data_IF_233127484076
#
_entry.id   IF_233127484076
#
_cell.length_a   1.000
_cell.length_b   1.000
_cell.length_c   1.000
_cell.angle_alpha   90.00
_cell.angle_beta   90.00
_cell.angle_gamma   90.00
#
_symmetry.space_group_name_H-M   'P 1'
#
loop_
_entity.id
_entity.type
_entity.pdbx_description
1 polymer ?
#
# COMPACT_ATOMS: atom_id res chain seq x y z
N UNK A 1 -12.96 -20.17 -16.22
CA UNK A 1 -11.79 -19.83 -16.15
C UNK A 1 -11.53 -18.53 -17.36
N UNK A 2 -11.69 -17.39 -16.70
CA UNK A 2 -11.28 -16.22 -18.16
C UNK A 2 -10.02 -15.57 -18.25
N UNK A 3 -9.10 -15.56 -18.85
CA UNK A 3 -8.34 -14.78 -18.95
C UNK A 3 -8.22 -13.13 -19.79
N UNK A 4 -8.10 -12.28 -19.12
CA UNK A 4 -8.42 -10.95 -19.58
C UNK A 4 -6.84 -10.18 -19.45
N UNK A 5 -5.85 -10.21 -20.67
CA UNK A 5 -4.26 -9.45 -20.59
C UNK A 5 -3.67 -10.84 -20.09
N UNK A 6 -3.32 -10.20 -19.03
CA UNK A 6 -2.13 -11.81 -17.79
C UNK A 6 -2.87 -11.52 -17.00
N UNK A 7 -3.91 -11.02 -16.74
CA UNK A 7 -4.75 -11.65 -15.52
C UNK A 7 -5.50 -13.21 -15.73
N UNK A 8 -5.44 -13.91 -14.80
CA UNK A 8 -6.23 -15.61 -14.75
C UNK A 8 -6.86 -15.60 -14.04
N UNK A 9 -8.44 -15.32 -14.13
CA UNK A 9 -9.64 -16.01 -13.17
C UNK A 9 -10.13 -16.73 -13.31
N UNK A 10 -10.28 -17.71 -12.23
CA UNK A 10 -10.91 -19.12 -12.12
C UNK A 10 -11.96 -18.99 -10.67
N UNK A 11 -12.69 -20.44 -10.76
CA UNK A 11 -13.98 -20.00 -9.96
C UNK A 11 -14.49 -21.11 -9.65
N UNK A 12 -14.66 -21.64 -8.89
CA UNK A 12 -15.79 -22.95 -8.57
C UNK A 12 -17.46 -22.71 -8.82
N UNK A 13 -18.23 -23.29 -8.80
CA UNK A 13 -19.54 -23.30 -9.16
C UNK A 13 -20.45 -24.52 -8.33
N UNK A 14 -19.89 -24.44 -7.38
CA UNK A 14 -20.96 -26.07 -6.33
C UNK A 14 -22.16 -25.47 -6.01
N UNK A 15 -22.44 -24.05 -5.74
CA UNK A 15 -23.12 -23.63 -4.98
C UNK A 15 -23.46 -23.57 -3.35
N UNK A 16 -22.44 -23.10 -3.23
CA UNK A 16 -22.07 -23.10 -1.77
C UNK A 16 -22.78 -21.96 -0.89
N UNK A 17 -23.11 -21.79 0.12
CA UNK A 17 -23.82 -21.11 0.57
C UNK A 17 -22.91 -19.38 0.70
N UNK A 18 -21.18 -19.51 0.67
CA UNK A 18 -20.74 -18.29 0.93
C UNK A 18 -19.24 -18.31 -0.36
N UNK A 19 -18.33 -17.64 -0.72
CA UNK A 19 -17.54 -18.05 -1.65
C UNK A 19 -15.97 -16.43 -1.11
N UNK A 20 -14.94 -17.46 -1.16
CA UNK A 20 -13.92 -17.02 -0.80
C UNK A 20 -13.30 -16.92 -2.49
N UNK A 21 -12.33 -15.58 -2.11
CA UNK A 21 -11.44 -15.06 -3.07
C UNK A 21 -9.98 -15.44 -2.65
N UNK A 22 -8.89 -15.99 -3.08
CA UNK A 22 -7.43 -16.08 -3.38
C UNK A 22 -7.33 -15.59 -3.94
N UNK A 23 -6.38 -14.34 -3.81
CA UNK A 23 -6.10 -12.99 -5.16
C UNK A 23 -4.11 -12.93 -4.87
N UNK A 24 -3.51 -13.02 -5.55
CA UNK A 24 -2.26 -12.84 -5.55
C UNK A 24 -1.83 -12.26 -6.98
N UNK A 25 -0.86 -11.30 -7.05
CA UNK A 25 -0.05 -10.65 -7.82
C UNK A 25 0.93 -11.35 -8.25
N UNK A 26 1.04 -11.68 -9.67
CA UNK A 26 1.90 -12.18 -10.41
C UNK A 26 3.48 -11.57 -11.06
N UNK A 27 3.43 -10.57 -11.22
CA UNK A 27 4.52 -9.64 -11.61
C UNK A 27 5.69 -9.34 -9.87
N UNK A 28 6.73 -8.88 -10.06
CA UNK A 28 7.64 -8.40 -8.77
C UNK A 28 7.99 -7.22 -9.03
N UNK A 29 8.86 -6.55 -8.18
CA UNK A 29 9.55 -5.24 -8.08
C UNK A 29 10.75 -5.81 -9.36
N UNK A 30 11.70 -4.79 -9.68
CA UNK A 30 12.61 -4.75 -10.76
C UNK A 30 14.00 -5.90 -10.10
N UNK A 31 14.85 -6.98 -10.72
CA UNK A 31 15.30 -7.79 -10.07
C UNK A 31 16.58 -7.40 -9.87
N UNK A 32 16.98 -7.93 -8.97
CA UNK A 32 18.18 -7.35 -8.59
C UNK A 32 19.16 -8.00 -8.30
N UNK A 33 19.64 -8.65 -9.44
CA UNK A 33 20.90 -10.42 -9.27
C UNK A 33 20.14 -11.04 -8.41
N UNK A 34 19.30 -11.40 -8.73
CA UNK A 34 18.64 -12.22 -7.66
C UNK A 34 17.53 -13.43 -9.10
N UNK A 35 17.95 -13.75 -9.87
CA UNK A 35 17.71 -14.38 -10.66
C UNK A 35 19.20 -15.23 -11.88
N UNK A 36 18.50 -16.35 -11.78
CA UNK A 36 17.50 -17.57 -11.79
C UNK A 36 17.45 -17.62 -9.95
N UNK A 37 16.15 -18.73 -9.21
CA UNK A 37 16.10 -18.76 -8.22
C UNK A 37 17.17 -19.67 -7.55
N UNK A 38 17.42 -19.74 -6.61
CA UNK A 38 18.77 -20.78 -6.04
C UNK A 38 17.97 -21.61 -4.63
N UNK A 39 18.04 -22.48 -4.24
CA UNK A 39 17.65 -23.45 -3.22
C UNK A 39 18.69 -23.34 -2.65
N UNK A 40 18.64 -23.17 -0.88
CA UNK A 40 19.41 -23.57 -0.84
C UNK A 40 19.38 -23.28 1.15
N UNK A 41 20.02 -24.29 1.77
CA UNK A 41 19.12 -24.67 3.17
C UNK A 41 18.02 -24.72 3.55
N UNK A 42 17.50 -24.92 2.66
CA UNK A 42 16.23 -25.37 2.62
C UNK A 42 15.06 -24.35 2.12
N UNK A 43 15.66 -22.78 1.95
CA UNK A 43 15.38 -21.58 1.50
C UNK A 43 15.02 -21.72 -0.06
N UNK A 44 14.13 -20.83 -0.36
CA UNK A 44 13.95 -20.56 -2.16
C UNK A 44 14.78 -18.93 -1.89
N UNK A 45 15.87 -18.79 -2.36
CA UNK A 45 16.18 -17.44 -3.01
C UNK A 45 16.22 -16.97 -4.21
N UNK A 46 15.15 -15.66 -4.63
CA UNK A 46 15.05 -15.13 -5.67
C UNK A 46 13.99 -14.35 -6.05
N UNK A 47 13.85 -13.22 -6.74
CA UNK A 47 12.66 -12.19 -7.44
C UNK A 47 11.79 -13.03 -7.20
N UNK A 48 10.74 -12.09 -6.24
CA UNK A 48 9.18 -12.56 -6.04
C UNK A 48 8.80 -13.77 -5.48
N UNK A 49 9.99 -14.67 -4.77
CA UNK A 49 10.15 -16.10 -3.98
C UNK A 49 8.89 -15.72 -2.99
N UNK A 50 9.07 -14.54 -2.65
CA UNK A 50 8.22 -13.73 -1.19
C UNK A 50 7.19 -13.23 -1.44
N UNK A 51 7.40 -12.37 -2.61
CA UNK A 51 6.72 -11.47 -2.80
C UNK A 51 6.10 -11.81 -4.29
N UNK A 52 4.93 -11.91 -4.68
CA UNK A 52 4.23 -12.81 -3.93
C UNK A 52 4.14 -14.18 -4.35
N UNK A 53 5.23 -14.97 -5.28
CA UNK A 53 4.86 -16.36 -6.20
C UNK A 53 5.06 -17.82 -4.73
N UNK A 54 5.19 -17.02 -3.72
CA UNK A 54 4.91 -18.34 -2.96
C UNK A 54 3.09 -18.21 -2.31
N UNK A 55 2.89 -17.33 -2.13
CA UNK A 55 1.19 -17.30 -2.02
C UNK A 55 0.53 -18.18 -3.13
N UNK A 56 1.02 -16.87 -4.38
CA UNK A 56 0.29 -17.64 -5.70
C UNK A 56 0.47 -19.20 -5.91
N UNK A 57 1.49 -19.84 -5.40
CA UNK A 57 2.20 -21.62 -4.97
C UNK A 57 1.13 -22.23 -4.83
N UNK A 58 0.62 -21.52 -3.46
CA UNK A 58 -0.20 -22.41 -2.34
C UNK A 58 -1.44 -22.04 -2.79
N UNK A 59 -1.91 -21.00 -3.51
CA UNK A 59 -3.75 -20.94 -3.87
C UNK A 59 -3.87 -21.88 -5.12
N UNK A 60 -2.24 -22.14 -5.92
CA UNK A 60 -2.61 -22.98 -6.73
C UNK A 60 -2.65 -24.41 -6.54
N UNK A 61 -1.63 -24.82 -5.41
CA UNK A 61 -2.16 -26.15 -4.63
C UNK A 61 -3.42 -26.68 -4.47
N UNK A 62 -3.76 -25.60 -3.72
CA UNK A 62 -5.22 -25.84 -2.96
C UNK A 62 -6.35 -25.84 -4.18
N UNK A 63 -6.25 -25.26 -5.26
CA UNK A 63 -7.14 -25.24 -6.15
C UNK A 63 -6.98 -26.36 -6.41
N UNK A 64 -5.93 -27.10 -6.88
CA UNK A 64 -5.83 -28.39 -8.09
C UNK A 64 -5.75 -29.89 -6.11
N UNK A 65 -5.95 -29.16 -5.01
CA UNK A 65 -5.88 -30.48 -4.35
C UNK A 65 -7.02 -30.52 -2.82
N UNK A 66 -7.69 -29.54 -3.29
CA UNK A 66 -9.24 -29.42 -2.82
C UNK A 66 -10.58 -29.68 -3.70
N UNK A 67 -10.87 -31.01 -4.09
CA UNK A 67 -11.72 -31.69 -4.69
C UNK A 67 -13.11 -31.19 -4.27
N UNK A 68 -13.67 -30.75 -3.01
CA UNK A 68 -14.95 -30.41 -2.55
C UNK A 68 -14.76 -29.33 -1.20
N UNK A 69 -14.24 -27.99 -1.80
CA UNK A 69 -14.80 -27.21 -0.89
C UNK A 69 -15.19 -26.77 -0.29
N UNK A 70 -16.00 -26.21 1.24
CA UNK A 70 -16.99 -25.94 2.16
C UNK A 70 -17.51 -24.60 1.51
N UNK A 71 -16.73 -23.62 0.80
CA UNK A 71 -16.91 -22.54 -0.01
C UNK A 71 -16.93 -22.32 -1.17
N UNK A 72 -17.42 -21.84 -1.91
CA UNK A 72 -17.29 -21.73 -3.40
C UNK A 72 -16.02 -20.76 -3.71
N UNK A 73 -15.32 -21.04 -4.65
CA UNK A 73 -13.80 -20.44 -4.56
C UNK A 73 -13.12 -19.75 -5.46
N UNK A 74 -13.19 -18.67 -5.90
CA UNK A 74 -12.64 -17.47 -6.67
C UNK A 74 -10.97 -17.23 -6.85
N UNK A 75 -9.97 -17.61 -8.17
CA UNK A 75 -8.68 -17.47 -7.90
C UNK A 75 -8.87 -16.19 -8.88
N UNK A 76 -8.11 -15.42 -8.09
CA UNK A 76 -7.40 -13.89 -8.73
C UNK A 76 -5.99 -13.87 -9.12
N UNK A 77 -5.27 -14.02 -10.32
CA UNK A 77 -4.39 -14.23 -10.44
C UNK A 77 -4.15 -13.11 -10.97
N UNK A 78 -3.61 -11.63 -10.89
CA UNK A 78 -3.46 -10.86 -11.57
C UNK A 78 -2.14 -9.83 -11.42
N UNK A 79 -2.11 -9.06 -12.25
CA UNK A 79 -0.66 -8.15 -12.92
C UNK A 79 -0.44 -6.74 -12.35
N UNK A 80 0.33 -6.17 -12.33
CA UNK A 80 0.89 -4.77 -12.15
C UNK A 80 0.29 -4.39 -10.69
N UNK A 81 0.69 -4.81 -9.79
CA UNK A 81 0.68 -4.29 -8.68
C UNK A 81 1.90 -3.83 -7.97
N UNK A 82 2.64 -4.21 -8.30
CA UNK A 82 4.49 -3.35 -8.04
C UNK A 82 4.41 -1.87 -8.91
N UNK A 83 3.57 -1.58 -9.65
CA UNK A 83 3.35 -0.15 -10.22
C UNK A 83 2.50 0.59 -9.69
N UNK A 84 2.15 1.21 -10.43
CA UNK A 84 1.22 2.94 -10.30
C UNK A 84 0.03 2.18 -10.89
N UNK A 85 -0.81 2.68 -9.04
CA UNK A 85 -2.13 2.36 -9.22
C UNK A 85 -3.07 2.20 -10.51
N UNK A 86 -2.90 2.63 -11.47
CA UNK A 86 -3.66 3.19 -12.62
C UNK A 86 -3.33 1.76 -13.83
N UNK A 87 -1.98 1.41 -13.69
CA UNK A 87 -2.23 0.15 -14.57
C UNK A 87 -2.34 -1.22 -13.70
N UNK A 88 -2.79 -1.70 -12.84
CA UNK A 88 -2.99 -2.67 -11.51
C UNK A 88 -4.59 -3.04 -12.30
N UNK A 89 -4.51 -4.36 -12.66
CA UNK A 89 -5.30 -5.03 -13.53
C UNK A 89 -6.93 -5.34 -12.92
N UNK A 90 -6.72 -5.58 -11.09
CA UNK A 90 -7.29 -5.61 -10.49
C UNK A 90 -8.56 -4.22 -11.07
N UNK A 91 -8.55 -2.88 -11.31
CA UNK A 91 -9.03 -2.18 -11.23
C UNK A 91 -10.04 -1.64 -12.78
N UNK A 92 -9.06 -2.83 -13.45
CA UNK A 92 -9.94 -3.43 -15.08
C UNK A 92 -11.11 -4.54 -14.65
N UNK A 93 -10.56 -5.52 -13.77
CA UNK A 93 -11.59 -6.38 -13.69
C UNK A 93 -12.88 -5.19 -12.95
N UNK A 94 -12.32 -5.05 -11.70
CA UNK A 94 -13.87 -4.26 -11.37
C UNK A 94 -14.48 -3.21 -12.45
N UNK A 95 -13.85 -2.93 -13.51
CA UNK A 95 -14.75 -2.69 -14.46
C UNK A 95 -15.51 -3.23 -14.99
N UNK A 96 -15.01 -4.71 -15.83
CA UNK A 96 -14.97 -5.31 -17.22
C UNK A 96 -15.93 -6.31 -16.32
N UNK A 97 -15.45 -7.22 -15.41
CA UNK A 97 -15.54 -8.14 -14.96
C UNK A 97 -15.81 -7.98 -13.43
N UNK A 98 -16.88 -7.28 -12.70
CA UNK A 98 -16.85 -7.08 -11.63
C UNK A 98 -17.93 -8.09 -10.42
N UNK A 99 -18.39 -8.95 -11.15
CA UNK A 99 -18.77 -10.22 -10.34
C UNK A 99 -17.80 -10.61 -10.10
N UNK A 100 -16.98 -11.42 -10.84
CA UNK A 100 -15.73 -11.94 -10.13
C UNK A 100 -15.09 -11.41 -8.81
N UNK A 101 -14.78 -10.38 -8.60
CA UNK A 101 -14.50 -9.51 -7.37
C UNK A 101 -15.34 -9.44 -6.34
N UNK A 102 -16.96 -10.42 -6.11
CA UNK A 102 -17.43 -10.81 -5.16
C UNK A 102 -17.37 -11.61 -3.81
N UNK A 103 -17.05 -11.53 -2.68
CA UNK A 103 -17.21 -12.70 -2.05
C UNK A 103 -17.38 -12.53 -0.80
N UNK A 104 -17.50 -12.79 0.10
CA UNK A 104 -18.00 -12.64 1.53
C UNK A 104 -16.42 -12.58 2.24
N UNK A 105 -15.60 -13.12 1.66
CA UNK A 105 -14.27 -12.79 2.39
C UNK A 105 -13.14 -12.84 0.98
N UNK A 106 -11.93 -12.10 1.02
CA UNK A 106 -10.93 -11.95 0.27
C UNK A 106 -9.50 -12.18 1.15
N UNK A 107 -8.76 -13.42 0.48
CA UNK A 107 -7.50 -13.44 1.33
C UNK A 107 -6.25 -13.11 -0.06
N UNK A 108 -5.69 -12.37 0.35
CA UNK A 108 -4.27 -11.96 -0.51
C UNK A 108 -3.05 -12.91 0.13
N UNK A 109 -2.36 -13.21 -1.12
CA UNK A 109 -1.16 -14.12 -0.56
C UNK A 109 -0.30 -13.50 -0.25
N UNK A 110 0.19 -12.32 -0.14
CA UNK A 110 0.86 -11.46 0.25
C UNK A 110 1.94 -11.82 1.64
N UNK A 111 3.01 -11.81 1.43
CA UNK A 111 4.03 -12.01 2.97
C UNK A 111 3.79 -11.21 4.55
N UNK A 112 3.68 -12.13 5.29
CA UNK A 112 3.23 -12.07 6.35
C UNK A 112 3.93 -12.64 7.53
N UNK A 113 4.88 -13.62 7.01
CA UNK A 113 5.49 -14.00 8.30
C UNK A 113 4.50 -15.34 9.36
N UNK A 114 3.48 -15.43 8.31
CA UNK A 114 2.74 -17.05 8.62
C UNK A 114 1.45 -16.19 9.40
N UNK A 115 1.33 -14.90 9.35
CA UNK A 115 0.34 -14.49 10.40
C UNK A 115 -0.91 -13.81 9.71
N UNK A 116 -2.17 -13.80 10.03
CA UNK A 116 -3.45 -12.92 9.65
C UNK A 116 -2.79 -11.39 9.93
N UNK A 117 -3.25 -10.88 8.64
CA UNK A 117 -3.19 -9.31 8.70
C UNK A 117 -4.12 -8.89 7.93
N UNK A 118 -4.95 -8.50 8.87
CA UNK A 118 -6.54 -7.37 9.06
C UNK A 118 -6.32 -6.03 8.13
N UNK A 119 -7.06 -5.77 7.55
CA UNK A 119 -6.86 -4.22 6.80
C UNK A 119 -5.72 -4.16 6.34
N UNK A 120 -5.53 -2.74 6.20
CA UNK A 120 -4.05 -1.93 5.95
C UNK A 120 -4.04 -0.48 5.91
N UNK A 121 -3.27 -0.24 6.45
CA UNK A 121 -3.41 1.34 6.28
C UNK A 121 -3.01 1.93 5.19
N UNK A 122 -3.53 3.49 4.64
CA UNK A 122 -3.57 3.77 4.08
C UNK A 122 -2.58 4.93 4.03
N UNK A 123 -2.30 5.43 2.22
CA UNK A 123 -0.87 6.09 2.09
C UNK A 123 -1.26 7.43 1.25
N UNK A 124 -1.05 8.34 1.76
CA UNK A 124 -0.75 9.11 0.84
C UNK A 124 0.87 10.21 1.06
N UNK A 125 0.44 10.85 -0.75
CA UNK A 125 2.40 11.32 -0.55
C UNK A 125 1.83 12.59 -0.61
N UNK A 126 2.43 13.84 -0.70
CA UNK A 126 2.73 15.33 -0.63
C UNK A 126 3.94 15.92 -1.25
N UNK A 127 4.15 16.39 -2.17
CA UNK A 127 5.16 17.38 -2.48
C UNK A 127 5.00 18.99 -1.65
N UNK A 128 5.97 19.03 -1.15
CA UNK A 128 5.97 20.45 -0.24
C UNK A 128 7.14 21.63 -1.16
N UNK A 129 6.53 22.55 -1.38
CA UNK A 129 7.86 23.80 -2.21
C UNK A 129 7.76 24.71 -1.67
N UNK A 130 8.92 25.14 -0.94
CA UNK A 130 9.11 26.47 -0.64
C UNK A 130 9.63 26.96 -2.10
N UNK A 131 9.49 28.39 -2.24
CA UNK A 131 10.16 29.63 -2.97
C UNK A 131 10.88 30.75 -1.90
N UNK A 132 11.71 31.44 -2.76
CA UNK A 132 12.97 32.02 -2.43
C UNK A 132 12.86 33.43 -3.78
N UNK A 133 14.07 33.86 -3.15
CA UNK A 133 14.79 34.74 -4.00
C UNK A 133 15.84 34.55 -4.73
N UNK A 134 16.29 34.24 -5.69
CA UNK A 134 17.69 33.59 -6.24
C UNK A 134 18.61 35.26 -6.16
N UNK A 135 20.06 34.85 -5.64
CA UNK A 135 20.76 35.68 -5.24
C UNK A 135 22.42 35.57 -5.84
N UNK A 136 23.04 35.83 -5.54
CA UNK A 136 25.12 35.37 -5.63
C UNK A 136 25.34 35.08 -4.09
N UNK A 137 25.56 33.73 -3.71
CA UNK A 137 26.04 33.84 -2.38
C UNK A 137 26.71 34.75 -1.40
N UNK A 138 27.56 35.42 -2.04
CA UNK A 138 28.65 36.14 -1.58
C UNK A 138 28.01 37.79 -1.29
N UNK A 139 26.38 37.85 -1.74
CA UNK A 139 25.52 39.05 -1.68
C UNK A 139 24.15 38.50 -0.97
N UNK A 140 24.61 37.67 0.09
CA UNK A 140 22.93 37.03 0.49
C UNK A 140 22.12 37.71 1.25
N UNK A 141 22.12 39.25 1.38
CA UNK A 141 21.32 40.05 1.52
C UNK A 141 19.78 40.11 0.58
N UNK A 142 20.77 40.16 -0.71
CA UNK A 142 19.76 39.85 -1.95
C UNK A 142 19.04 38.85 -2.02
N UNK A 143 19.04 38.10 -1.84
CA UNK A 143 18.37 36.66 -1.64
C UNK A 143 17.24 36.01 -0.41
N UNK A 144 16.73 35.43 -1.00
CA UNK A 144 15.77 34.42 -0.19
C UNK A 144 16.04 33.11 -0.16
N UNK A 145 16.17 32.45 0.61
CA UNK A 145 16.78 30.63 0.59
C UNK A 145 15.79 30.11 1.00
N UNK A 146 15.03 29.42 -0.53
CA UNK A 146 14.50 28.20 -0.44
C UNK A 146 14.25 27.12 0.30
N UNK A 147 16.03 26.57 0.55
CA UNK A 147 16.44 25.70 1.59
C UNK A 147 16.22 26.10 2.86
N UNK A 148 16.49 26.76 3.34
CA UNK A 148 15.86 27.51 4.77
C UNK A 148 14.98 27.09 5.12
N UNK A 149 13.89 27.37 3.90
CA UNK A 149 12.37 27.76 4.19
C UNK A 149 11.72 26.37 4.49
N UNK A 150 12.60 25.32 4.43
CA UNK A 150 12.18 23.44 4.32
C UNK A 150 12.54 23.58 5.55
N UNK A 151 14.01 24.01 6.74
CA UNK A 151 14.37 23.28 7.95
C UNK A 151 12.60 23.94 8.67
N UNK A 152 11.82 24.63 8.72
CA UNK A 152 10.54 24.57 9.27
C UNK A 152 9.80 23.28 9.39
N UNK A 153 9.74 23.35 8.04
CA UNK A 153 8.81 22.13 7.17
C UNK A 153 9.57 20.76 7.50
N UNK A 154 10.65 20.24 8.00
CA UNK A 154 11.39 19.38 8.76
C UNK A 154 11.48 19.62 10.55
N UNK A 155 10.93 20.41 10.74
CA UNK A 155 10.88 20.20 11.83
C UNK A 155 9.94 19.87 12.70
N UNK A 156 8.72 20.51 12.08
CA UNK A 156 7.40 20.16 12.28
C UNK A 156 7.33 18.38 11.84
N UNK A 157 7.90 17.88 10.67
CA UNK A 157 8.25 16.70 10.64
C UNK A 157 8.83 15.71 11.88
N UNK A 158 9.80 16.25 12.27
CA UNK A 158 10.82 16.08 13.67
C UNK A 158 10.45 15.82 15.00
N UNK A 159 9.27 17.07 15.44
CA UNK A 159 8.33 16.92 16.42
C UNK A 159 7.02 16.45 16.05
N UNK A 160 6.38 15.35 14.94
CA UNK A 160 5.55 14.81 14.88
C UNK A 160 5.56 13.94 15.84
N UNK A 161 4.19 13.85 16.44
CA UNK A 161 3.86 12.97 17.45
C UNK A 161 2.73 11.30 16.79
N UNK A 162 3.10 10.43 15.65
CA UNK A 162 2.20 9.82 15.14
C UNK A 162 1.26 8.93 16.23
N UNK A 163 0.24 9.02 15.27
CA UNK A 163 -1.06 8.34 16.38
C UNK A 163 -0.78 7.17 16.01
N UNK A 164 -1.04 6.06 17.55
CA UNK A 164 -1.52 4.64 17.13
C UNK A 164 -2.82 4.01 17.35
N UNK A 165 -3.88 3.76 16.84
CA UNK A 165 -5.05 3.62 17.22
C UNK A 165 -5.60 2.09 17.27
N UNK A 166 -5.98 1.36 17.96
CA UNK A 166 -6.79 0.02 18.37
C UNK A 166 -8.09 0.11 17.50
N UNK A 167 -8.20 -0.54 15.99
CA UNK A 167 -9.47 -0.99 15.32
C UNK A 167 -9.93 -2.66 15.52
N UNK A 168 -10.71 -3.34 16.02
CA UNK A 168 -11.52 -4.19 16.31
C UNK A 168 -9.98 -5.39 16.54
N UNK A 169 -9.48 -4.98 17.77
CA UNK A 169 -7.58 -5.36 18.01
C UNK A 169 -6.90 -5.44 17.50
N UNK A 170 -6.78 -4.82 16.42
CA UNK A 170 -5.63 -4.48 15.35
C UNK A 170 -5.36 -3.25 15.64
N UNK A 171 -4.01 -3.22 16.20
CA UNK A 171 -3.22 -1.74 16.51
C UNK A 171 -2.44 -1.72 15.03
N UNK A 172 -3.14 -0.40 14.19
CA UNK A 172 -2.27 0.78 13.37
C UNK A 172 -1.14 1.78 13.83
N UNK A 173 -0.61 1.58 13.36
CA UNK A 173 0.61 2.66 13.96
C UNK A 173 0.31 3.96 12.01
N UNK A 174 0.27 5.18 12.46
CA UNK A 174 0.41 6.53 11.84
C UNK A 174 1.72 6.93 11.53
N UNK A 175 2.20 7.03 10.27
CA UNK A 175 3.85 8.08 10.26
C UNK A 175 3.70 8.67 9.20
N UNK A 176 4.19 9.85 9.42
CA UNK A 176 4.38 11.48 8.65
C UNK A 176 6.01 11.37 8.96
N UNK A 177 6.75 11.11 7.04
CA UNK A 177 8.05 11.49 7.01
C UNK A 177 8.16 11.65 6.03
N UNK A 178 9.24 12.21 5.89
CA UNK A 178 10.19 13.25 4.56
C UNK A 178 10.80 12.12 3.79
N UNK A 179 10.29 11.92 2.59
CA UNK A 179 11.13 10.24 1.92
C UNK A 179 11.91 10.62 1.02
N UNK A 180 12.11 11.96 0.54
CA UNK A 180 12.58 12.77 -0.29
C UNK A 180 13.09 14.46 -0.23
N UNK A 181 14.62 14.83 -0.77
CA UNK A 181 14.50 16.02 -0.72
C UNK A 181 15.58 16.57 -1.83
N UNK A 182 14.51 18.08 -2.30
CA UNK A 182 15.76 18.45 -3.18
C UNK A 182 15.69 19.75 -3.20
N UNK A 183 16.90 20.48 -3.74
CA UNK A 183 16.95 21.81 -4.04
C UNK A 183 18.48 22.08 -4.17
N UNK A 184 18.70 23.53 -4.69
CA UNK A 184 19.99 24.01 -4.85
C UNK A 184 20.14 24.00 -6.87
N UNK A 185 20.71 25.05 -6.93
CA UNK A 185 21.40 25.33 -8.67
C UNK A 185 22.71 25.18 -8.71
N UNK A 186 23.46 25.64 -8.28
CA UNK A 186 24.78 25.93 -8.17
C UNK A 186 25.32 26.37 -6.58
N UNK A 187 26.77 25.77 -6.35
CA UNK A 187 28.01 26.33 -5.35
C UNK A 187 27.69 28.17 -4.80
N UNK A 188 27.60 28.84 -5.44
CA UNK A 188 27.64 29.96 -5.58
C UNK A 188 26.17 30.97 -5.67
N UNK A 189 24.94 30.23 -5.59
CA UNK A 189 24.01 30.42 -5.53
C UNK A 189 22.98 30.30 -4.51
N UNK A 190 22.27 31.07 -4.05
CA UNK A 190 21.06 31.17 -3.02
C UNK A 190 20.05 30.12 -3.86
N UNK A 191 19.96 29.38 -3.81
CA UNK A 191 18.68 28.49 -4.24
C UNK A 191 16.60 29.47 -4.42
N UNK A 192 15.80 29.69 -5.37
CA UNK A 192 14.94 30.38 -4.86
C UNK A 192 13.67 29.19 -5.02
N UNK A 193 14.26 27.85 -5.66
CA UNK A 193 13.13 26.92 -4.98
C UNK A 193 13.81 25.64 -4.39
N UNK A 194 13.19 24.90 -3.62
CA UNK A 194 13.38 23.63 -3.05
C UNK A 194 12.02 23.20 -2.49
N UNK A 195 12.52 21.52 -2.71
CA UNK A 195 11.10 20.38 -2.05
C UNK A 195 11.65 19.40 -1.29
N UNK A 196 10.24 19.49 -0.45
CA UNK A 196 10.69 17.96 0.21
C UNK A 196 9.31 16.61 -0.24
N UNK A 197 9.52 15.35 -0.08
CA UNK A 197 8.50 14.73 -0.18
C UNK A 197 8.06 14.34 0.91
N UNK A 198 7.10 14.05 1.26
CA UNK A 198 6.19 13.79 2.69
C UNK A 198 5.41 12.85 2.21
N UNK A 199 6.05 11.47 2.94
CA UNK A 199 4.81 10.33 2.98
C UNK A 199 3.73 10.03 4.36
N UNK A 200 3.02 10.21 4.39
CA UNK A 200 1.80 9.84 5.10
C UNK A 200 1.62 8.39 5.30
N UNK A 201 1.44 7.59 6.15
CA UNK A 201 0.78 6.33 6.48
C UNK A 201 0.23 6.61 7.51
N UNK A 202 -1.43 6.74 7.61
CA UNK A 202 -2.21 6.88 7.97
C UNK A 202 -3.26 5.34 8.39
N UNK A 203 -3.71 5.50 9.70
CA UNK A 203 -4.95 4.32 10.29
C UNK A 203 -6.30 4.49 8.93
N UNK A 204 -6.88 3.43 9.16
CA UNK A 204 -7.91 2.82 8.20
C UNK A 204 -9.16 3.93 8.45
N UNK A 205 -9.35 4.25 9.66
CA UNK A 205 -9.87 4.85 10.37
C UNK A 205 -10.40 6.43 9.77
N UNK A 206 -9.41 6.66 8.95
CA UNK A 206 -9.15 8.40 8.05
C UNK A 206 -9.32 8.11 6.87
N UNK A 207 -10.41 8.84 6.15
CA UNK A 207 -10.08 9.05 4.35
C UNK A 207 -9.15 9.38 3.92
N UNK A 208 -9.04 9.41 2.79
CA UNK A 208 -8.17 10.07 2.04
C UNK A 208 -7.77 11.95 2.56
N UNK A 209 -8.78 12.39 2.16
CA UNK A 209 -9.64 13.68 2.32
C UNK A 209 -9.09 14.27 4.14
N UNK A 210 -9.70 13.51 4.69
CA UNK A 210 -9.14 13.54 6.03
C UNK A 210 -7.59 13.42 6.34
N UNK A 211 -6.99 12.73 5.90
CA UNK A 211 -5.21 12.26 6.16
C UNK A 211 -4.79 13.65 5.37
N UNK A 212 -5.34 14.23 4.18
CA UNK A 212 -4.89 15.21 3.81
C UNK A 212 -4.86 16.25 4.18
N UNK A 213 -5.91 17.08 4.72
CA UNK A 213 -5.89 17.97 6.15
C UNK A 213 -5.18 17.49 6.91
N UNK A 214 -5.07 16.81 7.93
CA UNK A 214 -4.21 16.57 9.05
C UNK A 214 -2.58 16.93 8.14
N UNK A 215 -2.12 16.53 7.01
CA UNK A 215 -1.04 17.31 6.64
C UNK A 215 -0.93 18.91 6.48
N UNK A 216 -1.71 19.12 6.34
CA UNK A 216 -1.89 20.63 5.64
C UNK A 216 -1.76 21.47 7.24
N UNK A 217 -2.90 20.46 8.26
CA UNK A 217 -2.48 21.13 9.60
C UNK A 217 -1.31 20.95 10.26
N UNK A 218 -0.66 19.89 10.40
CA UNK A 218 1.23 19.79 10.59
C UNK A 218 1.66 21.05 10.26
N UNK A 219 1.82 21.56 8.75
CA UNK A 219 2.45 22.24 8.29
C UNK A 219 1.71 24.08 8.40
N UNK A 220 0.67 23.87 8.95
CA UNK A 220 -0.01 25.60 8.70
C UNK A 220 0.46 26.63 9.30
N UNK A 221 0.49 27.86 8.55
CA UNK A 221 1.42 28.75 9.03
C UNK A 221 2.71 29.19 8.03
N UNK A 222 3.25 28.07 7.68
CA UNK A 222 4.58 27.67 7.04
C UNK A 222 4.06 28.12 5.15
N UNK A 223 5.38 29.01 4.96
CA UNK A 223 5.05 29.82 3.71
C UNK A 223 5.97 28.58 2.52
N UNK A 224 4.29 27.49 2.36
CA UNK A 224 4.89 26.62 1.68
C UNK A 224 4.06 25.87 0.49
N UNK A 225 3.70 25.34 -0.05
CA UNK A 225 3.21 24.57 -1.05
C UNK A 225 2.89 23.32 -0.94
N UNK A 226 1.50 22.96 -0.83
CA UNK A 226 1.36 21.52 -0.93
C UNK A 226 0.61 21.10 -2.15
N UNK A 227 1.53 20.29 -2.64
CA UNK A 227 0.82 19.85 -4.11
C UNK A 227 0.83 17.92 -3.59
N UNK A 228 -0.68 17.24 -3.52
CA UNK A 228 -0.69 16.18 -3.46
C UNK A 228 -0.41 15.49 -4.69
N UNK A 229 0.34 14.52 -4.53
CA UNK A 229 0.85 13.59 -5.63
C UNK A 229 0.37 12.10 -5.93
N UNK A 230 -0.47 11.85 -4.91
CA UNK A 230 -0.48 9.97 -4.59
C UNK A 230 -1.34 10.17 -3.50
N UNK A 231 -2.26 9.15 -3.81
CA UNK A 231 -3.38 8.76 -2.48
C UNK A 231 -3.57 7.39 -3.00
N UNK A 232 -3.63 6.39 -1.66
CA UNK A 232 -4.88 5.04 -1.59
C UNK A 232 -5.18 5.28 -0.53
N UNK A 233 -6.40 4.58 0.01
CA UNK A 233 -7.00 4.38 1.26
C UNK A 233 -6.85 3.46 1.62
N UNK A 234 -6.89 3.28 2.82
CA UNK A 234 -6.63 2.08 3.86
C UNK A 234 -8.43 1.48 3.74
N UNK A 235 -7.76 0.02 4.57
CA UNK A 235 -8.85 -1.08 4.64
C UNK A 235 -9.18 -0.92 6.08
N UNK A 236 -10.49 -1.05 6.95
CA UNK A 236 -10.54 -1.45 8.00
C UNK A 236 -10.88 -3.22 8.36
N UNK A 237 -10.03 -3.52 8.83
CA UNK A 237 -10.24 -4.91 9.68
C UNK A 237 -10.99 -5.74 9.44
N UNK A 238 -12.42 -5.00 9.12
CA UNK A 238 -13.37 -6.19 8.94
C UNK A 238 -13.73 -7.61 10.18
N UNK A 239 -13.14 -7.73 11.10
CA UNK A 239 -13.41 -8.74 11.88
C UNK A 239 -14.15 -8.98 13.13
N UNK A 240 -15.79 -8.38 12.57
CA UNK A 240 -16.56 -8.88 12.99
C UNK A 240 -17.25 -9.08 12.02
N UNK A 241 -17.24 -8.95 10.60
CA UNK A 241 -17.74 -9.85 9.87
C UNK A 241 -17.87 -11.65 9.94
N UNK A 242 -18.91 -11.96 9.65
CA UNK A 242 -18.65 -13.84 10.10
C UNK A 242 -17.51 -15.04 9.24
N UNK A 243 -17.32 -14.15 8.22
CA UNK A 243 -16.53 -15.09 7.08
C UNK A 243 -15.19 -14.97 7.64
N UNK A 244 -14.71 -13.45 8.60
CA UNK A 244 -13.38 -12.93 8.73
C UNK A 244 -13.24 -13.63 10.21
N UNK A 245 -14.06 -13.76 11.18
CA UNK A 245 -14.14 -14.04 12.73
C UNK A 245 -13.52 -15.75 12.26
N UNK A 246 -14.58 -16.55 11.16
CA UNK A 246 -14.21 -17.86 11.08
C UNK A 246 -12.89 -18.01 10.94
N UNK A 247 -12.27 -16.99 9.42
CA UNK A 247 -11.09 -17.62 9.03
C UNK A 247 -10.07 -17.21 10.32
N UNK A 248 -10.16 -16.62 11.25
CA UNK A 248 -9.33 -16.03 11.89
C UNK A 248 -9.23 -17.19 13.39
N UNK A 249 -10.59 -17.49 13.63
CA UNK A 249 -10.36 -18.74 14.58
C UNK A 249 -9.72 -20.30 14.01
N UNK A 250 -10.36 -20.58 12.76
CA UNK A 250 -9.50 -21.52 11.92
C UNK A 250 -8.16 -21.61 11.71
N UNK A 251 -7.54 -20.08 11.64
CA UNK A 251 -6.04 -20.09 12.02
C UNK A 251 -5.70 -19.97 12.99
N UNK A 252 -5.59 -19.97 14.23
CA UNK A 252 -5.65 -20.43 15.69
C UNK A 252 -5.97 -18.95 16.08
N UNK A 253 -6.51 -17.73 15.92
CA UNK A 253 -6.98 -16.93 16.82
C UNK A 253 -6.02 -15.71 16.42
N UNK A 254 -4.82 -15.95 16.23
CA UNK A 254 -3.63 -14.75 16.25
C UNK A 254 -3.82 -13.72 14.42
N UNK A 255 -3.98 -12.26 15.18
CA UNK A 255 -4.43 -11.17 13.48
C UNK A 255 -3.71 -10.16 14.22
N UNK A 256 -3.03 -9.77 13.14
CA UNK A 256 -2.52 -8.46 13.25
C UNK A 256 -3.16 -7.35 12.22
N UNK A 257 -2.81 -5.31 12.39
CA UNK A 257 -3.45 -4.80 11.42
C UNK A 257 -1.72 -5.06 10.52
N UNK A 258 -2.19 -4.97 9.15
CA UNK A 258 -1.14 -4.46 8.28
C UNK A 258 -0.97 -2.97 8.10
N UNK A 259 0.41 -2.51 8.30
CA UNK A 259 0.72 -1.65 8.06
C UNK A 259 1.23 -0.94 6.45
N UNK A 260 1.61 -1.88 5.57
CA UNK A 260 1.56 -1.66 3.98
C UNK A 260 0.43 -1.39 3.81
N UNK A 261 0.26 -0.35 2.90
CA UNK A 261 -1.09 -0.18 2.01
C UNK A 261 -0.49 -1.91 0.86
N UNK A 262 -2.10 -2.62 0.72
CA UNK A 262 -2.20 -3.57 -0.31
C UNK A 262 -3.35 -3.66 -0.89
N UNK A 263 -3.97 -3.93 -2.00
CA UNK A 263 -4.82 -4.44 -2.69
C UNK A 263 -6.29 -5.31 -2.02
N UNK A 264 -5.80 -5.38 -0.47
CA UNK A 264 -7.06 -5.88 0.22
C UNK A 264 -7.66 -4.43 0.28
N UNK A 265 -7.28 -3.07 0.13
CA UNK A 265 -8.18 -1.94 0.29
C UNK A 265 -9.24 -1.67 -0.63
N UNK A 266 -8.73 -2.51 -2.26
CA UNK A 266 -10.53 -2.45 -3.41
C UNK A 266 -10.95 -3.75 -2.78
N UNK A 267 -10.55 -4.55 -2.33
CA UNK A 267 -11.79 -5.45 -2.30
C UNK A 267 -12.55 -4.90 -0.98
N UNK A 268 -11.81 -4.47 -0.28
CA UNK A 268 -12.79 -3.94 0.92
C UNK A 268 -13.73 -2.70 0.57
N UNK A 269 -13.04 -2.04 -0.70
CA UNK A 269 -14.80 -1.43 -1.19
C UNK A 269 -15.47 -1.73 -1.93
N UNK A 270 -15.52 -3.10 -2.04
CA UNK A 270 -16.15 -3.86 -2.82
C UNK A 270 -17.85 -4.03 -2.32
N UNK A 271 -17.30 -4.04 -0.72
CA UNK A 271 -18.23 -5.12 0.28
C UNK A 271 -17.75 -5.85 0.93
#
# INVERSE_FOLDING_TARGET
IVRTGNTVLARTNHGRPSRVILAGHLDTVPIADNVPSRLSGGELHGCGTSDMKSGDAVFLHLAATVADPAHDITLVMYDCEEIEASANSLGRIERELPDWLRADVAILGEPSGGHIEAGCQGTLRVVVTASGTRAPSARSWLGDNAIHKLGAVLDRLTAYQARSVDIDGCVYREGLLAVHIDGGVAGHVIPDAASVTINFRFAPDRSVEQAGRHVREVLDGLDVHIEQTDAAPGALPGLTKPAAAALVEAAGGQVRGKYGWTDVARFAALG
#
